data_IF_026129665455
#
_entry.id   IF_026129665455
#
_cell.length_a   1.000
_cell.length_b   1.000
_cell.length_c   1.000
_cell.angle_alpha   90.00
_cell.angle_beta   90.00
_cell.angle_gamma   90.00
#
_symmetry.space_group_name_H-M   'P 1'
#
loop_
_entity.id
_entity.type
_entity.pdbx_description
1 polymer ?
#
# COMPACT_ATOMS: atom_id res chain seq x y z
N UNK A 1 -4.10 -12.95 -1.90
CA UNK A 1 -3.23 -13.93 -2.89
C UNK A 1 -3.68 -15.18 -3.28
N UNK A 2 -5.00 -15.37 -3.20
CA UNK A 2 -5.81 -16.11 -3.90
C UNK A 2 -5.78 -15.86 -5.67
N UNK A 3 -6.66 -14.44 -4.96
CA UNK A 3 -6.37 -13.77 -6.98
C UNK A 3 -5.26 -13.47 -7.61
N UNK A 4 -4.05 -13.59 -7.00
CA UNK A 4 -2.73 -13.33 -7.68
C UNK A 4 -2.03 -14.42 -8.06
N UNK A 5 -2.59 -15.99 -7.77
CA UNK A 5 -1.88 -17.02 -8.38
C UNK A 5 -3.24 -17.46 -9.45
N UNK A 6 -4.51 -17.09 -9.25
CA UNK A 6 -5.93 -17.21 -10.23
C UNK A 6 -4.70 -16.35 -11.21
N UNK A 7 -4.96 -15.32 -11.32
CA UNK A 7 -4.23 -14.45 -12.49
C UNK A 7 -3.43 -14.96 -13.08
N UNK A 8 -2.55 -15.33 -12.02
CA UNK A 8 -0.75 -16.10 -12.78
C UNK A 8 -0.69 -17.18 -13.40
N UNK A 9 -2.18 -17.99 -13.30
CA UNK A 9 -2.64 -19.67 -13.82
C UNK A 9 -3.12 -19.32 -15.00
N UNK A 10 -3.92 -17.94 -14.79
CA UNK A 10 -4.63 -17.73 -15.96
C UNK A 10 -3.65 -17.55 -17.91
N UNK A 11 -2.61 -16.35 -16.69
CA UNK A 11 -1.92 -16.04 -18.28
C UNK A 11 -0.88 -17.01 -18.44
N UNK A 12 0.01 -18.33 -17.18
CA UNK A 12 0.40 -19.39 -17.69
C UNK A 12 0.09 -20.37 -17.12
N UNK A 13 -1.05 -21.01 -17.74
CA UNK A 13 -1.47 -22.62 -17.16
C UNK A 13 -0.25 -23.96 -16.96
N UNK A 14 -0.78 -24.03 -15.76
CA UNK A 14 0.11 -25.34 -15.37
C UNK A 14 1.53 -24.76 -14.80
N UNK A 15 1.53 -23.25 -14.48
CA UNK A 15 2.65 -23.03 -13.85
C UNK A 15 2.65 -23.72 -12.10
N UNK A 16 3.91 -23.92 -11.59
CA UNK A 16 3.78 -24.86 -10.08
C UNK A 16 3.03 -23.89 -9.32
N UNK A 17 2.74 -22.89 -9.35
CA UNK A 17 1.71 -22.70 -8.02
C UNK A 17 0.10 -22.86 -8.57
N UNK A 18 -0.62 -23.06 -9.52
CA UNK A 18 -1.86 -23.31 -9.97
C UNK A 18 -1.77 -24.78 -9.12
N UNK A 19 -1.08 -25.89 -8.71
CA UNK A 19 -1.70 -27.07 -7.82
C UNK A 19 -1.90 -26.69 -6.18
N UNK A 20 -1.64 -25.12 -6.12
CA UNK A 20 -2.14 -25.02 -4.80
C UNK A 20 -3.49 -23.75 -4.70
N UNK A 21 -4.07 -23.90 -6.03
CA UNK A 21 -5.37 -23.35 -5.88
C UNK A 21 -6.41 -23.41 -5.16
N UNK A 22 -6.97 -24.96 -5.42
CA UNK A 22 -8.00 -25.56 -3.90
C UNK A 22 -7.37 -25.49 -2.39
N UNK A 23 -6.50 -25.43 -2.43
CA UNK A 23 -5.78 -25.57 -0.89
C UNK A 23 -6.24 -23.49 -0.71
N UNK A 24 -5.54 -22.38 -1.52
CA UNK A 24 -6.01 -21.21 -1.52
C UNK A 24 -7.36 -21.10 -1.37
N UNK A 25 -8.35 -21.47 -2.26
CA UNK A 25 -9.41 -21.12 -2.14
C UNK A 25 -9.87 -22.12 -0.50
N UNK A 26 -9.70 -23.17 -0.14
CA UNK A 26 -10.10 -23.43 1.11
C UNK A 26 -9.58 -22.83 2.35
N UNK A 27 -8.63 -22.07 2.11
CA UNK A 27 -7.71 -21.48 3.43
C UNK A 27 -8.26 -19.72 3.84
N UNK A 28 -8.45 -19.48 2.53
CA UNK A 28 -9.54 -17.97 1.92
C UNK A 28 -10.13 -17.69 3.10
N UNK A 29 -9.60 -15.91 4.07
CA UNK A 29 -9.69 -15.69 5.37
C UNK A 29 -9.76 -16.32 6.89
N UNK A 30 -8.38 -17.05 6.96
CA UNK A 30 -8.23 -17.79 7.48
C UNK A 30 -6.26 -17.52 7.78
N UNK A 31 -5.71 -17.95 8.71
CA UNK A 31 -4.65 -18.54 8.70
C UNK A 31 -3.92 -19.82 8.68
N UNK A 32 -4.65 -20.20 8.00
CA UNK A 32 -4.21 -21.84 8.01
C UNK A 32 -3.36 -22.22 7.08
N UNK A 33 -2.61 -23.19 7.21
CA UNK A 33 -1.32 -23.42 6.12
C UNK A 33 -1.88 -25.09 5.41
N UNK A 34 -3.52 -25.16 5.62
CA UNK A 34 -3.49 -26.94 4.96
C UNK A 34 -3.75 -26.63 3.87
N UNK A 35 -2.78 -28.04 3.08
CA UNK A 35 -2.46 -28.16 1.81
C UNK A 35 -1.50 -26.92 1.46
N UNK A 36 -0.62 -26.43 2.12
CA UNK A 36 0.32 -25.58 1.85
C UNK A 36 1.87 -25.41 1.90
N UNK A 37 1.90 -25.93 2.88
CA UNK A 37 2.66 -26.50 3.62
C UNK A 37 3.55 -28.07 3.24
N UNK A 38 4.90 -28.75 3.41
CA UNK A 38 5.69 -27.58 3.57
C UNK A 38 6.34 -27.52 2.07
N UNK A 39 5.44 -27.11 0.73
CA UNK A 39 5.92 -27.12 -0.42
C UNK A 39 5.82 -25.57 -1.08
N UNK A 40 4.68 -25.15 -0.38
CA UNK A 40 4.26 -23.75 -1.19
C UNK A 40 5.59 -22.60 -0.96
N UNK A 41 5.80 -22.64 0.12
CA UNK A 41 6.92 -21.43 0.10
C UNK A 41 8.43 -21.47 -1.09
N UNK A 42 8.77 -23.18 -0.94
CA UNK A 42 9.80 -23.55 -2.28
C UNK A 42 9.63 -23.05 -3.44
N UNK A 43 7.94 -23.15 -3.93
CA UNK A 43 7.30 -23.09 -5.19
C UNK A 43 6.96 -21.33 -5.62
N UNK A 44 7.07 -20.65 -4.27
CA UNK A 44 6.94 -19.25 -3.92
C UNK A 44 7.91 -18.77 -4.93
N UNK A 45 9.40 -19.10 -4.04
CA UNK A 45 10.74 -18.70 -4.52
C UNK A 45 10.88 -19.20 -5.94
N UNK A 46 10.31 -20.25 -6.58
CA UNK A 46 11.20 -20.95 -8.37
C UNK A 46 10.03 -19.59 -8.90
N UNK A 47 8.54 -19.75 -8.38
CA UNK A 47 7.43 -18.76 -9.37
C UNK A 47 8.46 -17.13 -9.41
N UNK A 48 8.96 -16.73 -8.20
CA UNK A 48 9.36 -15.35 -8.54
C UNK A 48 10.32 -14.82 -9.25
N UNK A 49 11.20 -15.91 -9.89
CA UNK A 49 12.03 -16.36 -11.05
C UNK A 49 11.59 -16.12 -12.36
N UNK A 50 10.71 -16.07 -12.38
CA UNK A 50 8.93 -16.18 -14.03
C UNK A 50 9.18 -14.37 -14.10
N UNK A 51 9.09 -14.38 -14.89
CA UNK A 51 8.55 -13.03 -15.81
C UNK A 51 6.75 -12.49 -15.14
N UNK A 52 6.26 -13.74 -15.82
CA UNK A 52 4.61 -13.97 -16.20
C UNK A 52 4.26 -13.79 -14.29
N UNK A 53 4.62 -13.93 -13.35
CA UNK A 53 4.56 -14.22 -11.89
C UNK A 53 5.23 -12.54 -11.61
N UNK A 54 5.92 -12.10 -12.16
CA UNK A 54 5.89 -10.34 -11.47
C UNK A 54 5.17 -9.81 -11.96
N UNK A 55 4.91 -10.18 -13.43
CA UNK A 55 3.73 -9.47 -14.08
C UNK A 55 2.19 -9.60 -13.61
N UNK A 56 2.09 -10.61 -13.34
CA UNK A 56 1.38 -10.80 -12.58
C UNK A 56 0.93 -10.27 -10.92
N UNK A 57 2.45 -10.10 -10.03
CA UNK A 57 2.12 -9.54 -9.11
C UNK A 57 2.22 -7.88 -8.82
N UNK A 58 2.86 -7.42 -10.42
CA UNK A 58 2.81 -5.73 -10.53
C UNK A 58 1.06 -5.42 -10.96
N UNK A 59 0.60 -6.57 -11.67
CA UNK A 59 -0.75 -6.25 -12.08
C UNK A 59 -1.56 -5.48 -11.00
N UNK A 60 -1.81 -7.23 -10.14
CA UNK A 60 -2.46 -6.86 -8.96
C UNK A 60 -1.80 -5.95 -7.72
N UNK A 61 -1.25 -5.37 -7.52
CA UNK A 61 -0.67 -4.24 -6.89
C UNK A 61 -0.98 -2.72 -7.72
N UNK A 62 -1.44 -2.75 -8.87
CA UNK A 62 -1.59 -1.37 -9.91
C UNK A 62 -3.21 -1.60 -9.69
N UNK A 63 -3.60 -2.55 -9.98
CA UNK A 63 -5.01 -3.07 -9.51
C UNK A 63 -5.81 -2.08 -8.22
N UNK A 64 -5.10 -2.98 -7.10
CA UNK A 64 -5.79 -2.94 -5.98
C UNK A 64 -5.17 -1.72 -5.00
N UNK A 65 -3.85 -1.58 -5.55
CA UNK A 65 -3.51 -0.30 -4.76
C UNK A 65 -3.14 0.86 -5.14
N UNK A 66 -2.17 0.93 -6.11
CA UNK A 66 -1.77 1.86 -6.80
C UNK A 66 -2.35 2.66 -8.00
N UNK A 67 -2.70 2.31 -8.57
CA UNK A 67 -4.36 2.76 -9.48
C UNK A 67 -5.72 3.34 -9.10
N UNK A 68 -5.80 2.97 -7.50
CA UNK A 68 -7.10 3.79 -6.69
C UNK A 68 -6.55 4.66 -5.65
N UNK A 69 -5.11 4.42 -5.34
CA UNK A 69 -4.63 5.55 -4.45
C UNK A 69 -4.34 6.78 -5.55
N UNK A 70 -3.29 6.54 -6.54
CA UNK A 70 -3.69 7.72 -7.34
C UNK A 70 -4.73 8.21 -7.77
N UNK A 71 -5.58 7.38 -8.10
CA UNK A 71 -6.60 7.99 -9.05
C UNK A 71 -7.32 9.19 -7.98
N UNK A 72 -7.40 8.24 -6.37
CA UNK A 72 -7.98 9.45 -5.34
C UNK A 72 -7.37 10.44 -4.90
N UNK A 73 -5.94 10.36 -5.43
CA UNK A 73 -5.10 11.78 -4.99
C UNK A 73 -5.01 12.80 -5.93
N UNK A 74 -5.82 12.58 -7.01
CA UNK A 74 -5.70 13.39 -8.70
C UNK A 74 -7.08 13.82 -8.30
N UNK A 75 -8.09 12.97 -7.67
CA UNK A 75 -9.11 14.04 -7.79
C UNK A 75 -9.34 14.84 -6.78
N UNK A 76 -8.66 14.35 -5.17
CA UNK A 76 -8.88 15.50 -4.60
C UNK A 76 -7.38 16.87 -4.67
N UNK A 77 -7.11 16.81 -6.08
CA UNK A 77 -5.59 17.86 -6.09
C UNK A 77 -4.72 17.71 -5.49
N UNK A 78 -4.06 16.47 -5.26
CA UNK A 78 -2.90 16.11 -4.96
C UNK A 78 -2.16 16.26 -5.91
N UNK A 79 -0.79 16.87 -5.26
CA UNK A 79 0.71 16.58 -6.15
C UNK A 79 1.35 15.05 -5.83
N UNK A 80 2.57 14.99 -6.57
CA UNK A 80 3.33 13.83 -5.91
C UNK A 80 3.42 12.97 -4.44
N UNK A 81 3.45 13.59 -3.71
CA UNK A 81 3.81 13.71 -2.42
C UNK A 81 2.71 13.24 -1.51
N UNK A 82 1.34 14.05 -1.90
CA UNK A 82 -0.26 13.30 -1.49
C UNK A 82 -0.48 12.07 -2.19
N UNK A 83 -0.19 12.00 -3.31
CA UNK A 83 -0.36 10.62 -4.24
C UNK A 83 0.23 9.31 -3.30
N UNK A 84 1.81 9.62 -3.01
CA UNK A 84 2.81 8.76 -2.15
C UNK A 84 2.00 8.35 -1.11
N UNK A 85 1.55 9.25 -0.48
CA UNK A 85 0.81 9.27 1.43
C UNK A 85 -0.14 8.30 0.84
N UNK A 86 -1.12 8.47 -0.23
CA UNK A 86 -2.50 7.70 -0.31
C UNK A 86 -2.16 6.53 -0.47
N UNK A 87 -1.17 6.25 -1.50
CA UNK A 87 -0.27 4.74 -1.78
C UNK A 87 0.07 4.01 -1.10
N UNK A 88 0.94 4.69 0.39
CA UNK A 88 1.25 4.32 1.12
C UNK A 88 0.46 3.81 2.64
N UNK A 89 -0.67 4.72 2.44
CA UNK A 89 -1.88 4.12 3.48
C UNK A 89 -2.73 3.30 2.91
N UNK A 90 -3.12 3.08 1.62
CA UNK A 90 -4.04 1.76 1.03
C UNK A 90 -3.25 0.67 1.34
N UNK A 91 -1.52 0.77 0.80
CA UNK A 91 -0.82 -0.78 1.46
C UNK A 91 -0.52 -1.15 2.71
N UNK A 92 -0.97 -0.38 3.67
CA UNK A 92 -1.03 -0.98 4.82
C UNK A 92 -2.41 -1.06 5.39
N UNK A 93 -3.41 -0.94 4.68
CA UNK A 93 -4.95 -0.11 5.69
C UNK A 93 -5.86 -0.80 4.57
N UNK A 94 -5.68 -1.28 3.72
CA UNK A 94 -6.37 -1.63 2.37
C UNK A 94 -7.47 -1.01 2.34
N UNK A 95 -8.42 -0.92 1.69
CA UNK A 95 -9.79 0.14 0.87
C UNK A 95 -10.87 -0.54 0.77
N UNK A 96 -10.71 -1.83 2.79
CA UNK A 96 -11.96 -1.63 3.07
C UNK A 96 -13.11 -0.96 3.50
N UNK A 97 -14.27 -1.50 4.57
CA UNK A 97 -15.13 -0.42 5.04
C UNK A 97 -14.71 -0.68 7.11
N UNK A 98 -13.70 -0.95 6.92
CA UNK A 98 -12.96 -0.92 9.00
C UNK A 98 -12.89 0.77 8.75
N UNK A 99 -13.31 1.22 10.17
CA UNK A 99 -12.55 2.38 10.17
C UNK A 99 -11.54 2.85 10.00
N UNK A 100 -10.37 2.02 10.53
CA UNK A 100 -9.14 2.48 9.63
C UNK A 100 -8.69 1.95 8.06
N UNK A 101 -9.48 1.41 7.51
CA UNK A 101 -9.61 2.17 6.09
C UNK A 101 -8.80 3.15 5.44
N UNK A 102 -8.33 2.87 4.38
CA UNK A 102 -7.62 4.19 3.54
C UNK A 102 -8.21 5.02 3.66
N UNK A 103 -9.76 4.32 3.14
CA UNK A 103 -11.19 5.39 2.59
C UNK A 103 -11.60 5.94 4.22
N UNK A 104 -11.61 5.41 5.29
CA UNK A 104 -12.15 6.50 6.22
C UNK A 104 -11.18 6.94 7.14
N UNK A 105 -9.86 6.46 6.55
CA UNK A 105 -8.23 7.58 7.11
C UNK A 105 -8.48 9.20 6.19
N UNK A 106 -9.12 8.73 4.90
CA UNK A 106 -8.86 10.12 3.59
C UNK A 106 -10.40 10.87 4.74
N UNK A 107 -11.49 10.17 5.08
CA UNK A 107 -12.59 10.55 5.29
C UNK A 107 -12.45 11.24 6.41
N UNK A 108 -11.31 11.28 7.75
CA UNK A 108 -10.66 11.42 8.70
C UNK A 108 -10.17 12.84 8.64
N UNK A 109 -8.96 13.30 7.46
CA UNK A 109 -8.53 14.07 7.13
C UNK A 109 -9.52 14.90 6.83
N UNK A 110 -11.11 14.88 5.46
CA UNK A 110 -11.64 15.74 5.38
C UNK A 110 -12.21 16.35 6.50
N UNK A 111 -12.49 15.97 7.68
CA UNK A 111 -13.14 16.80 8.67
C UNK A 111 -12.25 18.05 9.50
N UNK A 112 -11.15 17.97 8.98
CA UNK A 112 -10.13 18.73 9.76
C UNK A 112 -9.53 19.83 8.81
N UNK A 113 -9.50 19.47 7.42
CA UNK A 113 -8.74 20.43 6.32
C UNK A 113 -9.64 19.71 4.67
N UNK A 114 -10.02 20.61 3.88
CA UNK A 114 -10.22 20.28 2.78
C UNK A 114 -8.88 20.36 2.19
N UNK A 115 -9.14 19.08 0.90
CA UNK A 115 -8.15 19.07 -0.50
C UNK A 115 -8.14 20.40 -1.39
N UNK A 116 -6.98 20.24 -1.53
CA UNK A 116 -7.01 21.29 -2.73
C UNK A 116 -8.05 21.44 -4.10
N UNK A 117 -8.35 19.98 -4.22
CA UNK A 117 -9.77 20.40 -5.55
C UNK A 117 -11.12 20.76 -5.02
N UNK A 118 -10.95 20.98 -3.68
CA UNK A 118 -12.04 21.95 -2.52
C UNK A 118 -11.85 23.13 -2.23
N UNK A 119 -10.50 23.37 -2.39
CA UNK A 119 -9.82 25.26 -2.48
C UNK A 119 -9.21 24.68 -1.33
N UNK A 120 -8.87 24.11 -0.40
CA UNK A 120 -7.70 24.00 0.60
C UNK A 120 -6.46 23.68 0.30
N UNK A 121 -5.62 24.28 1.36
CA UNK A 121 -4.22 24.49 1.21
C UNK A 121 -3.63 22.38 1.17
N UNK A 122 -3.09 22.44 0.46
CA UNK A 122 -2.51 21.12 0.20
C UNK A 122 -1.12 20.72 1.30
N UNK A 123 -0.14 21.51 1.75
CA UNK A 123 0.44 21.09 3.13
C UNK A 123 -0.39 21.02 3.99
N UNK A 124 -1.67 21.62 3.94
CA UNK A 124 -2.65 21.77 5.59
C UNK A 124 -3.58 20.15 5.27
N UNK A 125 -3.48 20.41 4.16
CA UNK A 125 -4.48 19.02 3.98
C UNK A 125 -3.69 17.30 4.13
N UNK A 126 -2.36 17.76 3.48
CA UNK A 126 -1.66 16.52 3.61
C UNK A 126 -1.04 16.38 5.09
N UNK A 127 -0.76 17.05 5.97
CA UNK A 127 -0.45 16.80 7.10
C UNK A 127 -1.27 16.92 8.55
N UNK A 128 -2.96 17.32 7.89
CA UNK A 128 -3.96 16.61 8.19
C UNK A 128 -4.46 15.17 8.22
N UNK A 129 -4.23 14.24 6.78
CA UNK A 129 -4.21 13.24 6.07
C UNK A 129 -2.94 12.41 7.16
N UNK A 130 -2.15 13.14 7.01
CA UNK A 130 -0.82 12.06 7.97
C UNK A 130 -1.49 11.62 9.62
N UNK A 131 -1.87 12.97 10.25
CA UNK A 131 -2.39 12.50 11.45
C UNK A 131 -3.35 11.81 11.77
N UNK A 132 -4.49 11.86 10.60
CA UNK A 132 -5.10 10.90 10.72
C UNK A 132 -4.85 9.28 10.54
N UNK A 133 -3.61 8.84 9.63
CA UNK A 133 -2.68 7.55 9.10
C UNK A 133 -1.96 7.57 10.41
N UNK A 134 -1.49 8.30 11.69
CA UNK A 134 -0.76 8.30 12.52
C UNK A 134 -1.68 7.89 13.49
N UNK A 135 -2.62 8.18 13.60
CA UNK A 135 -3.66 7.47 14.89
C UNK A 135 -3.90 6.10 14.23
N UNK A 136 -4.20 5.77 12.73
CA UNK A 136 -4.66 4.54 12.47
C UNK A 136 -3.79 3.43 13.03
N UNK A 137 -2.53 4.22 12.59
CA UNK A 137 -1.23 2.90 12.64
C UNK A 137 -1.52 2.73 14.54
N UNK A 138 -1.64 3.67 15.20
CA UNK A 138 -1.72 3.47 16.61
C UNK A 138 -2.74 2.38 17.19
N UNK A 139 -3.76 2.44 16.85
CA UNK A 139 -4.34 1.62 17.19
C UNK A 139 -4.56 -0.26 16.61
N UNK A 140 -3.77 0.02 15.62
CA UNK A 140 -3.06 -1.47 15.32
C UNK A 140 -1.46 -2.25 16.07
N UNK A 141 -1.65 -3.03 16.56
CA UNK A 141 -0.67 -3.39 18.11
C UNK A 141 0.69 -3.19 16.86
N UNK A 142 0.47 -4.24 15.81
CA UNK A 142 1.77 -4.58 14.98
C UNK A 142 2.30 -3.40 13.86
N UNK A 143 1.29 -2.10 14.15
CA UNK A 143 1.63 -0.90 13.19
C UNK A 143 1.89 0.03 13.84
N UNK A 144 2.33 0.02 15.35
CA UNK A 144 2.85 0.96 15.80
C UNK A 144 3.69 2.13 15.92
N UNK A 145 4.93 1.43 15.14
CA UNK A 145 6.05 2.17 14.90
C UNK A 145 5.43 3.12 13.49
N UNK A 146 5.58 4.56 13.75
CA UNK A 146 5.34 5.40 13.04
C UNK A 146 6.18 6.20 12.03
N UNK A 147 7.45 5.68 11.79
CA UNK A 147 8.07 5.86 11.71
C UNK A 147 8.56 6.26 9.66
N UNK A 148 8.05 5.63 9.48
CA UNK A 148 7.44 5.66 8.13
C UNK A 148 6.38 6.81 7.45
N UNK A 149 6.03 7.36 8.28
CA UNK A 149 5.09 8.99 8.47
C UNK A 149 6.13 9.78 9.21
N UNK A 150 6.44 9.91 10.35
CA UNK A 150 7.19 10.97 11.31
C UNK A 150 8.76 11.22 10.69
N UNK A 151 9.52 10.24 9.94
CA UNK A 151 10.83 10.25 9.79
C UNK A 151 10.84 9.81 8.05
N UNK A 152 9.82 10.23 7.45
CA UNK A 152 9.38 10.39 5.96
C UNK A 152 8.86 11.11 5.05
N UNK A 153 7.55 10.73 5.50
CA UNK A 153 6.09 11.81 4.70
C UNK A 153 6.36 13.50 5.17
N UNK A 154 6.21 12.89 6.23
CA UNK A 154 5.99 14.37 6.90
C UNK A 154 7.54 15.14 6.63
N UNK A 155 8.96 14.34 6.80
CA UNK A 155 10.05 15.25 6.74
C UNK A 155 10.11 16.12 5.14
N UNK A 156 9.44 15.09 4.25
CA UNK A 156 9.32 15.19 2.48
C UNK A 156 7.91 16.45 2.67
N UNK A 157 7.21 16.46 3.44
CA UNK A 157 6.03 17.92 3.80
C UNK A 157 6.73 19.25 4.13
N UNK A 158 7.42 18.81 5.17
CA UNK A 158 8.03 19.90 6.03
C UNK A 158 9.12 20.44 5.00
N UNK A 159 9.34 19.86 4.37
CA UNK A 159 10.70 20.08 2.91
C UNK A 159 10.18 21.45 2.18
N UNK A 160 8.85 20.54 2.03
CA UNK A 160 7.92 21.68 0.85
C UNK A 160 8.03 20.81 -0.49
N UNK A 161 8.48 19.54 -0.18
CA UNK A 161 8.72 18.43 -1.65
C UNK A 161 7.38 18.22 -1.88
N UNK A 162 6.84 18.97 -2.70
CA UNK A 162 5.35 18.35 -3.00
C UNK A 162 5.10 17.49 -4.21
N UNK A 163 5.94 17.67 -4.94
CA UNK A 163 6.21 16.87 -6.72
C UNK A 163 7.52 15.56 -6.12
N UNK A 164 7.94 15.12 -4.79
CA UNK A 164 8.80 14.15 -4.11
C UNK A 164 9.80 13.97 -5.05
N UNK A 165 10.90 14.78 -5.42
CA UNK A 165 12.00 15.12 -6.68
C UNK A 165 12.83 14.74 -5.47
N UNK A 166 13.96 13.83 -6.09
CA UNK A 166 15.27 13.70 -5.69
C UNK A 166 15.78 14.71 -5.21
N UNK A 167 16.60 14.81 -4.43
CA UNK A 167 17.65 13.76 -3.72
C UNK A 167 16.50 13.29 -2.23
N UNK A 168 16.18 12.13 -2.68
CA UNK A 168 15.23 11.65 -1.10
C UNK A 168 16.28 11.28 0.24
N UNK A 169 15.71 12.11 1.12
CA UNK A 169 16.49 11.21 2.74
C UNK A 169 15.41 10.86 3.23
N UNK A 170 15.26 9.57 3.93
CA UNK A 170 14.21 9.48 5.07
C UNK A 170 14.82 8.32 5.84
N UNK A 171 14.48 8.21 6.70
CA UNK A 171 14.50 6.98 7.66
C UNK A 171 13.02 6.22 8.36
N UNK A 172 13.44 4.78 8.32
CA UNK A 172 12.27 4.27 8.70
C UNK A 172 12.49 2.62 9.85
N UNK A 173 12.44 2.56 11.02
CA UNK A 173 12.87 1.80 11.67
C UNK A 173 14.32 2.13 12.49
N UNK A 174 14.42 3.32 12.36
CA UNK A 174 15.92 3.90 12.69
C UNK A 174 16.83 4.07 11.77
N UNK A 175 16.79 3.41 10.28
CA UNK A 175 17.49 2.47 9.15
C UNK A 175 17.14 4.16 8.29
N UNK A 176 18.60 4.72 7.61
CA UNK A 176 18.60 5.55 6.69
C UNK A 176 18.75 5.32 5.59
N UNK A 177 17.87 5.68 4.49
CA UNK A 177 17.57 5.66 2.96
C UNK A 177 17.96 7.05 2.61
N UNK A 178 18.55 6.45 1.11
CA UNK A 178 19.11 7.80 -0.37
C UNK A 178 18.19 7.60 -1.42
N UNK A 179 17.82 8.14 -2.52
CA UNK A 179 17.53 8.02 -3.63
C UNK A 179 18.02 9.24 -3.99
N UNK A 180 18.64 9.50 -5.10
CA UNK A 180 19.98 10.86 -5.42
C UNK A 180 19.25 10.93 -6.90
#
# INVERSE_FOLDING_TARGET
MLDLVELYTDRKPGNVLAKYLPALRRVDGTDSHDGLDPGFPGEWRRAARDSEFRRAQDHERDRVYFGPAVRQGKADGLLVLGQFAYCAAIVMHGDGNDPLSFRDIRKRALRTANPPAWGGDEVTYLDAFLDARVWAMKQEEAHSDTSRVDTAQRVFLRERNLDLDPPLHRKVYGDSHHIG
#
